data_IF_330590691199
#
_entry.id   IF_330590691199
#
_cell.length_a   1.000
_cell.length_b   1.000
_cell.length_c   1.000
_cell.angle_alpha   90.00
_cell.angle_beta   90.00
_cell.angle_gamma   90.00
#
_symmetry.space_group_name_H-M   'P 1'
#
loop_
_entity.id
_entity.type
_entity.pdbx_description
1 polymer ?
#
# COMPACT_ATOMS: atom_id res chain seq x y z
N UNK A 1 2.34 2.10 -11.98
CA UNK A 1 2.28 3.03 -13.11
C UNK A 1 0.75 3.88 -13.04
N UNK A 2 -0.28 3.11 -13.65
CA UNK A 2 -1.58 3.62 -13.69
C UNK A 2 -2.28 3.54 -12.14
N UNK A 3 -1.87 2.64 -11.27
CA UNK A 3 -2.51 2.20 -10.14
C UNK A 3 -2.05 3.68 -9.21
N UNK A 4 -0.99 4.11 -9.14
CA UNK A 4 -0.60 5.28 -8.44
C UNK A 4 -1.28 6.83 -8.87
N UNK A 5 -1.41 6.84 -10.14
CA UNK A 5 -2.06 7.89 -10.60
C UNK A 5 -3.39 7.41 -10.25
N UNK A 6 -4.05 6.92 -10.24
CA UNK A 6 -6.06 6.51 -10.00
C UNK A 6 -5.64 6.94 -8.64
N UNK A 7 -4.81 6.22 -7.70
CA UNK A 7 -5.10 6.44 -6.11
C UNK A 7 -4.78 8.05 -5.95
N UNK A 8 -4.05 8.85 -6.71
CA UNK A 8 -3.15 10.14 -6.06
C UNK A 8 -4.85 10.87 -7.31
N UNK A 9 -5.13 10.84 -7.99
CA UNK A 9 -6.81 11.40 -9.08
C UNK A 9 -7.75 11.08 -7.71
N UNK A 10 -8.18 9.69 -7.10
CA UNK A 10 -9.12 9.73 -6.08
C UNK A 10 -8.77 10.18 -4.90
N UNK A 11 -7.70 9.91 -4.18
CA UNK A 11 -7.40 11.15 -3.10
C UNK A 11 -7.45 12.09 -3.18
N UNK A 12 -7.24 12.92 -4.39
CA UNK A 12 -7.35 14.50 -4.69
C UNK A 12 -8.83 14.67 -4.81
N UNK A 13 -9.75 14.16 -5.44
CA UNK A 13 -11.00 14.23 -5.64
C UNK A 13 -11.62 14.18 -3.84
N UNK A 14 -11.43 13.02 -3.49
CA UNK A 14 -11.64 13.14 -1.80
C UNK A 14 -11.09 14.08 -1.19
N UNK A 15 -10.23 15.12 -1.79
CA UNK A 15 -9.72 15.71 -0.56
C UNK A 15 -8.68 15.49 0.40
N UNK A 16 -8.23 14.34 0.36
CA UNK A 16 -7.03 13.92 0.74
C UNK A 16 -5.57 14.15 0.79
N UNK A 17 -5.10 14.56 1.50
CA UNK A 17 -3.85 15.02 0.99
C UNK A 17 -2.97 13.81 1.43
N UNK A 18 -2.09 13.06 0.15
CA UNK A 18 -1.27 11.74 1.08
C UNK A 18 -0.32 12.01 1.47
N UNK A 19 0.66 12.98 1.11
CA UNK A 19 1.44 13.47 2.39
C UNK A 19 0.96 13.35 4.05
N UNK A 20 -0.42 13.66 4.00
CA UNK A 20 -1.21 13.13 5.69
C UNK A 20 -1.13 11.89 5.94
N UNK A 21 -1.20 10.88 4.99
CA UNK A 21 -1.47 9.48 5.20
C UNK A 21 -0.36 8.85 5.73
N UNK A 22 0.02 8.73 6.52
CA UNK A 22 1.00 7.77 7.37
C UNK A 22 0.57 6.25 7.74
N UNK A 23 -0.60 5.91 7.67
CA UNK A 23 -0.64 4.68 7.75
C UNK A 23 -1.28 3.53 6.75
N UNK A 24 -1.02 3.14 5.55
CA UNK A 24 -1.75 2.85 4.75
C UNK A 24 -1.54 0.76 4.83
N UNK A 25 -2.56 0.47 4.21
CA UNK A 25 -2.56 -0.94 3.98
C UNK A 25 -2.45 -1.31 2.67
N UNK A 26 -1.91 -2.10 2.60
CA UNK A 26 -1.07 -2.42 1.23
C UNK A 26 -1.51 -3.87 0.71
N UNK A 27 -2.17 -4.94 -0.52
CA UNK A 27 -1.80 -5.84 -0.79
C UNK A 27 -0.26 -6.28 -1.14
N UNK A 28 -0.15 -7.77 -0.68
CA UNK A 28 1.72 -7.78 -0.89
C UNK A 28 1.68 -8.05 -2.50
N UNK A 29 0.85 -8.15 -3.53
CA UNK A 29 1.21 -8.36 -4.86
C UNK A 29 2.25 -7.62 -5.56
N UNK A 30 3.28 -8.10 -6.16
CA UNK A 30 3.98 -7.57 -7.13
C UNK A 30 3.57 -5.92 -7.27
N UNK A 31 2.72 -6.02 -7.96
CA UNK A 31 2.65 -4.26 -8.35
C UNK A 31 2.30 -3.35 -7.05
N UNK A 32 2.19 -3.60 -6.19
CA UNK A 32 2.14 -2.76 -4.72
C UNK A 32 3.32 -3.37 -3.72
N UNK A 33 3.84 -4.45 -3.47
CA UNK A 33 4.60 -4.41 -3.29
C UNK A 33 6.10 -4.45 -3.41
N UNK A 34 6.34 -3.80 -4.63
CA UNK A 34 7.38 -4.55 -5.42
C UNK A 34 8.53 -3.20 -4.70
N UNK A 35 9.84 -3.91 -4.78
CA UNK A 35 11.03 -3.36 -4.18
C UNK A 35 11.22 -2.21 -4.96
N UNK A 36 11.13 -1.93 -6.34
CA UNK A 36 12.10 -0.79 -7.02
C UNK A 36 11.12 -0.19 -7.84
N UNK A 37 9.82 -0.71 -8.07
CA UNK A 37 8.58 -0.28 -8.59
C UNK A 37 6.92 -0.18 -8.24
N UNK A 38 6.80 -0.98 -6.76
CA UNK A 38 5.84 -1.14 -6.50
C UNK A 38 5.17 0.63 -5.56
N UNK A 39 4.08 0.38 -5.40
CA UNK A 39 3.31 1.52 -5.25
C UNK A 39 3.21 2.46 -4.18
N UNK A 40 3.99 0.81 -2.82
CA UNK A 40 4.42 1.90 -1.28
C UNK A 40 5.96 2.41 -1.96
N UNK A 41 6.80 2.11 -2.58
CA UNK A 41 7.96 2.75 -2.96
C UNK A 41 7.50 4.56 -3.41
N UNK A 42 6.78 4.08 -4.46
CA UNK A 42 5.89 5.74 -4.64
C UNK A 42 5.02 6.46 -3.99
N UNK A 43 5.11 6.05 -3.21
CA UNK A 43 4.09 6.47 -1.66
C UNK A 43 4.73 7.28 -0.93
N UNK A 44 6.15 6.05 -0.37
CA UNK A 44 7.26 6.70 0.77
C UNK A 44 7.75 7.74 -0.27
N UNK A 45 8.26 7.73 -1.66
CA UNK A 45 8.91 9.07 -2.26
C UNK A 45 8.15 10.37 -2.05
N UNK A 46 6.83 10.13 -2.12
CA UNK A 46 5.50 11.53 -1.73
C UNK A 46 5.54 11.69 -0.22
N UNK A 47 5.63 10.79 0.68
CA UNK A 47 5.30 11.37 2.43
C UNK A 47 6.29 9.57 2.81
N UNK A 48 7.87 10.32 3.27
CA UNK A 48 8.82 9.50 3.69
C UNK A 48 7.98 9.09 5.11
N UNK A 49 7.04 9.16 5.80
CA UNK A 49 6.56 9.33 6.84
C UNK A 49 5.29 8.16 6.42
N UNK A 50 5.19 7.58 5.27
CA UNK A 50 4.52 6.36 5.59
C UNK A 50 4.91 4.93 5.64
N UNK A 51 4.15 4.45 6.14
CA UNK A 51 4.22 3.37 6.92
C UNK A 51 3.14 2.43 5.67
N UNK A 52 4.02 1.63 5.23
CA UNK A 52 3.04 0.39 4.36
C UNK A 52 2.99 -0.82 5.00
N UNK A 53 1.65 -1.14 5.83
CA UNK A 53 1.35 -1.96 6.48
C UNK A 53 0.67 -3.26 5.59
N UNK A 54 0.85 -4.30 5.88
CA UNK A 54 0.34 -5.59 5.04
C UNK A 54 -0.75 -5.64 5.45
N UNK A 55 -1.60 -5.96 4.10
CA UNK A 55 -4.02 -5.95 4.64
C UNK A 55 -3.92 -7.05 5.12
N UNK A 56 -4.36 -7.02 6.19
CA UNK A 56 -4.63 -7.55 7.47
C UNK A 56 -5.40 -9.56 6.65
N UNK A 57 -6.54 -8.83 5.08
CA UNK A 57 -6.60 -10.15 4.70
C UNK A 57 -5.39 -11.15 4.21
N UNK A 58 -4.48 -10.61 4.18
CA UNK A 58 -3.23 -11.46 3.70
C UNK A 58 -2.56 -11.82 4.66
N UNK A 59 -2.19 -11.02 6.32
CA UNK A 59 -1.72 -11.79 7.33
C UNK A 59 -2.87 -12.63 7.90
N UNK A 60 -4.21 -12.88 7.93
CA UNK A 60 -4.88 -13.64 8.15
C UNK A 60 -4.52 -15.03 7.37
N UNK A 61 -4.29 -14.91 6.24
CA UNK A 61 -4.13 -16.23 5.26
C UNK A 61 -3.01 -16.64 5.56
N UNK A 62 -2.22 -15.93 5.76
CA UNK A 62 -0.35 -16.54 6.14
C UNK A 62 -0.54 -17.44 7.70
N UNK A 63 -1.19 -16.70 8.59
CA UNK A 63 -1.03 -17.15 9.85
C UNK A 63 -2.24 -18.88 9.51
N UNK A 64 -3.01 -19.05 8.70
CA UNK A 64 -4.23 -19.60 8.99
C UNK A 64 -3.35 -20.41 7.85
N UNK A 65 -2.25 -20.60 6.84
CA UNK A 65 -1.85 -21.27 6.33
C UNK A 65 -0.62 -22.13 6.97
N UNK A 66 0.05 -21.04 7.79
CA UNK A 66 1.15 -22.03 9.05
C UNK A 66 0.68 -22.45 10.31
N UNK A 67 -0.98 -22.45 10.38
CA UNK A 67 -1.51 -23.17 11.45
C UNK A 67 -2.16 -24.66 10.51
N UNK A 68 -2.43 -24.87 9.42
CA UNK A 68 -2.52 -25.85 9.01
C UNK A 68 -1.20 -26.68 8.66
N UNK A 69 -0.20 -26.06 8.48
CA UNK A 69 1.16 -26.98 8.54
C UNK A 69 1.49 -28.18 9.83
#
# INVERSE_FOLDING_TARGET
EQLTQSLLTFSTAKHIAIKKCHGQSYDSASGMGGNFRGLQVRIKEMNQSAHCISCFAISLTIVGKCAAE
#
